data_IF_243247770174
#
_entry.id   IF_243247770174
#
_cell.length_a   1.000
_cell.length_b   1.000
_cell.length_c   1.000
_cell.angle_alpha   90.00
_cell.angle_beta   90.00
_cell.angle_gamma   90.00
#
_symmetry.space_group_name_H-M   'P 1'
#
loop_
_entity.id
_entity.type
_entity.pdbx_description
1 polymer ?
#
# COMPACT_ATOMS: atom_id res chain seq x y z
N UNK A 1 -8.09 -1.83 15.51
CA UNK A 1 -7.63 -2.10 14.09
C UNK A 1 -7.47 -0.89 13.11
N UNK A 2 -6.20 -0.67 12.81
CA UNK A 2 -6.21 0.39 12.09
C UNK A 2 -6.08 0.22 10.56
N UNK A 3 -7.14 -0.09 9.56
CA UNK A 3 -7.44 -0.80 8.44
C UNK A 3 -6.83 0.05 7.06
N UNK A 4 -5.44 0.37 7.07
CA UNK A 4 -5.35 1.45 6.34
C UNK A 4 -3.97 0.82 5.61
N UNK A 5 -3.94 0.83 4.21
CA UNK A 5 -3.31 -0.01 3.44
C UNK A 5 -2.12 0.80 2.16
N UNK A 6 -1.25 0.53 2.12
CA UNK A 6 -0.75 1.28 1.13
C UNK A 6 0.45 0.52 -0.14
N UNK A 7 0.23 1.28 -1.10
CA UNK A 7 0.66 0.05 -2.20
C UNK A 7 2.17 0.30 -2.11
N UNK A 8 3.15 -0.90 -2.69
CA UNK A 8 4.71 -1.04 -2.40
C UNK A 8 4.21 -2.08 -3.71
N UNK A 9 5.12 -1.35 -4.62
CA UNK A 9 5.72 -1.94 -5.91
C UNK A 9 6.78 -2.87 -5.45
N UNK A 10 8.14 -2.75 -5.02
CA UNK A 10 8.80 -2.92 -4.52
C UNK A 10 9.13 -4.87 -4.59
N UNK A 11 9.91 -5.87 -4.97
CA UNK A 11 9.82 -6.84 -4.36
C UNK A 11 10.16 -7.21 -2.86
N UNK A 12 9.57 -7.88 -1.71
CA UNK A 12 9.08 -7.62 -0.68
C UNK A 12 10.15 -9.21 0.03
N UNK A 13 11.17 -8.84 0.74
CA UNK A 13 11.61 -10.05 1.62
C UNK A 13 11.05 -10.17 3.18
N UNK A 14 11.12 -11.39 3.98
CA UNK A 14 10.50 -11.71 4.86
C UNK A 14 11.41 -10.11 6.02
N UNK A 15 12.32 -9.81 5.53
CA UNK A 15 12.92 -8.47 6.51
C UNK A 15 12.57 -7.38 6.12
N UNK A 16 11.63 -7.19 4.68
CA UNK A 16 11.98 -5.87 4.03
C UNK A 16 12.19 -4.74 5.43
N UNK A 17 13.19 -3.97 4.66
CA UNK A 17 12.98 -2.07 5.17
C UNK A 17 12.63 -1.25 3.86
N UNK A 18 12.10 -0.52 3.82
CA UNK A 18 11.22 0.24 2.42
C UNK A 18 11.63 1.49 2.74
N UNK A 19 11.15 2.30 1.87
CA UNK A 19 10.81 3.58 2.29
C UNK A 19 9.90 4.07 1.05
N UNK A 20 8.65 4.72 2.15
CA UNK A 20 8.10 5.62 1.16
C UNK A 20 7.89 6.86 0.28
N UNK A 21 8.14 6.66 -1.36
CA UNK A 21 8.64 8.16 -2.01
C UNK A 21 7.28 8.73 -2.59
N UNK A 22 7.90 10.00 -2.93
CA UNK A 22 6.49 10.33 -3.73
C UNK A 22 5.43 11.16 -3.04
N UNK A 23 4.21 10.97 -3.75
CA UNK A 23 2.96 11.44 -2.54
C UNK A 23 2.71 10.49 -1.51
N UNK A 24 3.21 9.42 -1.20
CA UNK A 24 2.73 8.33 -0.11
C UNK A 24 3.37 8.85 0.84
N UNK A 25 4.05 9.47 1.19
CA UNK A 25 4.90 9.90 2.71
C UNK A 25 3.73 11.27 3.45
N UNK A 26 3.45 11.92 2.39
CA UNK A 26 2.18 12.85 2.69
C UNK A 26 0.73 12.61 2.78
N UNK A 27 0.30 11.51 2.51
CA UNK A 27 -0.64 10.85 2.77
C UNK A 27 -0.95 10.11 3.82
N UNK A 28 0.52 9.12 4.46
CA UNK A 28 0.48 8.72 5.59
C UNK A 28 0.82 9.17 6.73
N UNK A 29 1.72 10.43 6.46
CA UNK A 29 2.07 11.59 7.83
C UNK A 29 0.91 12.80 7.75
N UNK A 30 0.34 13.08 6.55
CA UNK A 30 -0.58 14.70 6.75
C UNK A 30 -2.03 14.03 6.96
N UNK A 31 -2.40 12.88 5.79
CA UNK A 31 -3.86 12.79 5.50
C UNK A 31 -4.31 11.70 6.92
N UNK A 32 -3.24 10.89 6.94
CA UNK A 32 -3.52 9.43 7.98
C UNK A 32 -3.19 10.13 9.16
N UNK A 33 -2.11 11.06 9.42
CA UNK A 33 -1.44 11.25 10.65
C UNK A 33 -1.02 10.42 11.50
N UNK A 34 0.07 8.95 11.09
CA UNK A 34 0.80 8.53 11.38
C UNK A 34 1.86 8.68 11.55
N UNK A 35 2.45 8.63 13.06
CA UNK A 35 3.91 8.72 13.29
C UNK A 35 4.98 7.97 13.64
N UNK A 36 6.08 8.26 13.71
CA UNK A 36 7.18 7.17 14.25
C UNK A 36 6.68 6.25 15.31
N UNK A 37 7.19 5.12 14.74
CA UNK A 37 6.49 3.24 15.57
C UNK A 37 5.45 3.13 15.50
N UNK A 38 4.39 4.09 14.92
CA UNK A 38 2.82 3.62 14.27
C UNK A 38 3.45 2.46 13.43
N UNK A 39 2.13 1.59 13.25
CA UNK A 39 1.95 0.34 12.19
C UNK A 39 1.28 0.08 11.00
N UNK A 40 1.32 0.01 10.02
CA UNK A 40 0.35 0.21 9.08
C UNK A 40 0.42 -1.09 8.27
N UNK A 41 -0.32 -0.91 7.02
CA UNK A 41 -0.33 -2.42 6.16
C UNK A 41 0.13 -1.79 4.84
N UNK A 42 1.42 -2.48 4.41
CA UNK A 42 2.29 -2.27 3.05
C UNK A 42 1.54 -3.76 2.13
N UNK A 43 1.26 -3.23 1.01
CA UNK A 43 0.35 -4.44 -0.17
C UNK A 43 1.43 -4.08 -1.45
N UNK A 44 1.63 -5.34 -2.03
CA UNK A 44 1.74 -5.40 -3.24
C UNK A 44 0.62 -6.67 -3.93
N UNK A 45 0.74 -6.75 -5.25
CA UNK A 45 0.23 -7.83 -5.95
C UNK A 45 -0.56 -8.98 -5.52
N UNK A 46 0.90 -9.64 -4.94
CA UNK A 46 0.76 -10.94 -4.06
C UNK A 46 0.89 -11.10 -2.42
N UNK A 47 1.23 -10.05 -1.92
CA UNK A 47 1.46 -10.03 -0.46
C UNK A 47 1.03 -9.06 0.32
N UNK A 48 0.99 -9.25 1.79
CA UNK A 48 0.75 -8.26 2.37
C UNK A 48 1.19 -8.04 3.25
N UNK A 49 1.94 -6.98 4.15
CA UNK A 49 2.80 -6.45 5.42
C UNK A 49 2.26 -5.75 6.55
N UNK A 50 2.26 -6.39 7.81
CA UNK A 50 2.46 -5.23 8.90
C UNK A 50 3.40 -4.54 8.42
N UNK A 51 3.82 -3.06 8.47
CA UNK A 51 5.06 -2.61 8.55
C UNK A 51 5.36 -1.59 10.17
N UNK A 52 6.21 -1.45 10.43
CA UNK A 52 6.46 -0.07 11.83
C UNK A 52 6.98 0.87 10.60
N UNK A 53 7.13 2.35 11.31
CA UNK A 53 7.49 3.28 10.64
C UNK A 53 8.46 3.38 11.94
N UNK A 54 9.92 3.43 10.86
CA UNK A 54 11.23 3.74 11.72
C UNK A 54 11.85 5.42 11.64
N UNK A 55 11.18 5.84 10.42
CA UNK A 55 11.80 6.85 10.60
C UNK A 55 10.99 8.24 9.50
N UNK A 56 10.56 9.44 10.07
CA UNK A 56 10.08 9.84 8.98
C UNK A 56 11.11 11.02 8.48
N UNK A 57 11.22 11.26 6.81
CA UNK A 57 12.49 12.81 6.93
C UNK A 57 11.18 12.70 5.47
N UNK A 58 12.01 14.50 5.45
CA UNK A 58 11.77 15.13 4.19
C UNK A 58 11.13 14.64 3.04
N UNK A 59 12.58 13.40 2.92
CA UNK A 59 12.51 12.73 1.42
C UNK A 59 11.33 11.42 1.42
N UNK A 60 11.12 10.93 2.32
CA UNK A 60 10.28 10.33 2.40
C UNK A 60 9.86 9.42 3.97
N UNK A 61 9.83 7.92 4.34
CA UNK A 61 9.61 7.25 5.36
C UNK A 61 9.84 5.97 5.31
N UNK A 62 10.83 5.66 6.38
CA UNK A 62 11.78 4.69 6.41
C UNK A 62 10.59 3.72 7.22
N UNK A 63 10.57 2.60 6.75
CA UNK A 63 9.56 1.73 7.56
C UNK A 63 10.36 -0.01 7.45
N UNK A 64 9.79 -0.82 8.32
CA UNK A 64 10.68 -1.92 8.49
C UNK A 64 9.35 -3.15 8.89
N UNK A 65 9.42 -4.50 8.27
CA UNK A 65 7.92 -5.24 8.54
C UNK A 65 8.27 -5.74 9.76
N UNK A 66 6.96 -6.16 10.09
CA UNK A 66 6.98 -6.93 11.61
C UNK A 66 6.49 -7.83 11.37
N UNK A 67 5.30 -7.87 10.51
CA UNK A 67 4.54 -9.40 10.39
C UNK A 67 4.10 -9.41 9.10
N UNK A 68 4.15 -11.04 8.04
CA UNK A 68 3.70 -10.99 7.38
C UNK A 68 2.45 -11.89 7.29
N UNK A 69 1.42 -11.35 6.38
CA UNK A 69 0.12 -11.99 5.82
C UNK A 69 0.30 -12.99 4.64
N UNK A 70 -0.39 -14.09 4.67
CA UNK A 70 -0.68 -14.99 3.81
C UNK A 70 -2.07 -14.40 3.06
N UNK A 71 -1.64 -13.90 1.74
CA UNK A 71 -2.43 -13.93 1.01
C UNK A 71 -3.19 -15.12 0.39
N UNK A 72 -4.70 -15.19 0.32
CA UNK A 72 -5.33 -16.21 -0.60
C UNK A 72 -5.35 -15.27 -1.88
N UNK A 73 -4.69 -16.05 -2.85
CA UNK A 73 -5.30 -15.33 -4.62
C UNK A 73 -6.15 -16.04 -4.87
N UNK A 74 -7.28 -15.11 -5.71
CA UNK A 74 -8.62 -15.62 -5.69
C UNK A 74 -8.37 -16.51 -6.89
N UNK A 75 -9.07 -17.73 -7.09
CA UNK A 75 -8.54 -18.99 -7.92
C UNK A 75 -9.44 -18.23 -9.40
N UNK A 76 -10.38 -17.58 -9.61
CA UNK A 76 -10.70 -16.94 -10.54
C UNK A 76 -9.71 -16.03 -11.42
N UNK A 77 -10.00 -16.60 -12.98
CA UNK A 77 -9.06 -15.14 -13.27
C UNK A 77 -10.28 -14.37 -14.07
N UNK A 78 -10.36 -13.17 -14.09
CA UNK A 78 -11.66 -12.37 -14.99
C UNK A 78 -11.16 -11.53 -15.42
N UNK A 79 -11.37 -11.54 -16.94
CA UNK A 79 -10.76 -10.17 -18.02
C UNK A 79 -12.59 -9.20 -18.23
N UNK A 80 -12.01 -7.99 -17.79
CA UNK A 80 -13.05 -7.09 -17.75
C UNK A 80 -13.32 -6.28 -19.01
N UNK A 81 -13.86 -6.29 -20.40
CA UNK A 81 -14.17 -5.72 -21.30
C UNK A 81 -15.03 -4.79 -21.32
N UNK A 82 -15.30 -3.66 -21.60
CA UNK A 82 -16.12 -2.49 -21.80
C UNK A 82 -15.75 -1.50 -22.86
N UNK A 83 -17.11 -0.94 -23.62
CA UNK A 83 -16.62 0.19 -24.59
C UNK A 83 -16.24 1.58 -23.66
N UNK A 84 -15.36 2.46 -24.26
CA UNK A 84 -15.10 3.56 -24.29
C UNK A 84 -16.06 4.27 -23.84
N UNK A 85 -16.54 5.10 -22.31
CA UNK A 85 -17.39 5.67 -21.76
C UNK A 85 -16.33 6.72 -21.57
N UNK A 86 -17.67 7.96 -20.57
CA UNK A 86 -16.75 8.88 -20.54
C UNK A 86 -16.06 9.00 -18.75
N UNK A 87 -15.39 9.42 -18.89
CA UNK A 87 -14.03 9.75 -17.89
C UNK A 87 -14.98 9.72 -16.43
N UNK A 88 -15.94 10.40 -16.57
CA UNK A 88 -16.58 10.11 -14.64
C UNK A 88 -17.16 8.87 -14.61
N UNK A 89 -17.85 8.03 -15.77
CA UNK A 89 -18.42 6.49 -15.19
C UNK A 89 -17.00 6.13 -15.42
N UNK A 90 -16.22 6.02 -16.22
CA UNK A 90 -14.71 4.80 -16.53
C UNK A 90 -14.37 5.13 -15.01
N UNK A 91 -14.33 6.02 -14.64
CA UNK A 91 -13.62 6.37 -12.80
C UNK A 91 -14.22 5.45 -11.83
N UNK A 92 -15.63 5.63 -11.98
CA UNK A 92 -16.50 4.73 -11.13
C UNK A 92 -15.96 3.44 -11.42
N UNK A 93 -16.00 3.19 -12.63
CA UNK A 93 -16.03 1.37 -13.28
C UNK A 93 -14.56 0.91 -12.76
N UNK A 94 -13.21 2.01 -13.00
CA UNK A 94 -12.31 0.96 -12.30
C UNK A 94 -12.25 1.26 -10.84
N UNK A 95 -12.43 1.81 -9.96
CA UNK A 95 -12.72 2.21 -8.24
C UNK A 95 -13.77 0.77 -7.89
#
# INVERSE_FOLDING_TARGET
>A
MNNFRVFYPQKQSDDLVGNLYRRQPAFVTKVIKLKENDKFNVINEAREWIVQIKKITKAGIVFQAVKRFKFKKNSVDIGLAFSPIQSHSLNFMIQ
#
